data_IF_236564461261
#
_entry.id   IF_236564461261
#
_cell.length_a   1.000
_cell.length_b   1.000
_cell.length_c   1.000
_cell.angle_alpha   90.00
_cell.angle_beta   90.00
_cell.angle_gamma   90.00
#
_symmetry.space_group_name_H-M   'P 1'
#
loop_
_entity.id
_entity.type
_entity.pdbx_description
1 polymer ?
#
# COMPACT_ATOMS: atom_id res chain seq x y z
N UNK A 1 19.13 31.32 0.51
CA UNK A 1 19.45 30.10 0.32
C UNK A 1 18.41 29.24 -0.17
N UNK A 2 18.35 28.85 -1.06
CA UNK A 2 17.46 27.46 -2.00
C UNK A 2 17.82 26.56 -1.37
N UNK A 3 16.84 25.73 -0.43
CA UNK A 3 17.36 24.77 0.41
C UNK A 3 16.72 23.91 -0.17
N UNK A 4 17.59 22.82 -0.54
CA UNK A 4 17.60 21.54 -1.54
C UNK A 4 16.27 20.61 -1.03
N UNK A 5 15.74 20.34 -1.74
CA UNK A 5 14.53 19.43 -1.14
C UNK A 5 15.14 17.72 -1.41
N UNK A 6 14.89 17.16 -0.66
CA UNK A 6 15.75 15.60 -0.05
C UNK A 6 14.58 15.22 0.42
N UNK A 7 14.21 14.16 -0.32
CA UNK A 7 13.51 13.05 0.12
C UNK A 7 14.04 11.98 0.93
N UNK A 8 14.10 11.32 1.95
CA UNK A 8 15.30 10.65 2.89
C UNK A 8 15.27 9.51 2.23
N UNK A 9 13.65 8.52 2.00
CA UNK A 9 13.87 7.62 1.40
C UNK A 9 12.68 7.79 0.50
N UNK A 10 12.76 7.31 -1.20
CA UNK A 10 10.92 6.73 -1.27
C UNK A 10 11.07 5.41 -1.98
N UNK A 11 9.77 5.03 -1.46
CA UNK A 11 9.47 3.74 -1.73
C UNK A 11 8.40 3.46 -3.35
N UNK A 12 8.86 2.80 -4.11
CA UNK A 12 7.85 2.44 -4.96
C UNK A 12 7.45 0.87 -4.33
N UNK A 13 6.17 0.65 -4.90
CA UNK A 13 5.80 -0.25 -4.27
C UNK A 13 5.71 -1.67 -4.35
N UNK A 14 5.10 -2.02 -6.20
CA UNK A 14 5.44 -2.73 -6.53
C UNK A 14 5.43 -1.99 -8.49
N UNK A 15 4.58 -2.74 -9.28
CA UNK A 15 5.31 -2.81 -10.66
C UNK A 15 3.81 -2.06 -11.37
N UNK A 16 2.48 -1.99 -10.96
CA UNK A 16 1.65 -1.75 -11.43
C UNK A 16 1.55 -0.01 -11.35
N UNK A 17 0.51 0.31 -12.49
CA UNK A 17 0.74 1.57 -13.44
C UNK A 17 0.58 2.64 -12.46
N UNK A 18 -0.44 2.13 -11.55
CA UNK A 18 -0.73 3.38 -10.45
C UNK A 18 0.49 3.81 -9.36
N UNK A 19 1.09 2.77 -8.78
CA UNK A 19 2.36 3.19 -8.29
C UNK A 19 3.82 3.14 -9.16
N UNK A 20 4.28 2.60 -10.02
CA UNK A 20 5.42 2.98 -10.73
C UNK A 20 5.12 4.29 -12.05
N UNK A 21 4.29 4.35 -12.71
CA UNK A 21 3.57 5.61 -13.50
C UNK A 21 3.61 6.90 -12.90
N UNK A 22 2.64 7.01 -11.33
CA UNK A 22 3.06 8.02 -10.63
C UNK A 22 4.55 8.57 -10.30
N UNK A 23 5.79 7.40 -9.67
CA UNK A 23 6.67 7.14 -9.59
C UNK A 23 7.78 7.76 -10.61
N UNK A 24 7.36 7.47 -11.75
CA UNK A 24 8.37 7.97 -13.01
C UNK A 24 8.30 9.15 -13.29
N UNK A 25 6.83 10.18 -12.98
CA UNK A 25 6.73 11.41 -13.36
C UNK A 25 7.46 12.40 -11.74
N UNK A 26 7.51 11.90 -10.81
CA UNK A 26 8.24 12.51 -9.91
C UNK A 26 9.97 12.33 -9.62
N UNK A 27 10.16 11.43 -10.45
CA UNK A 27 11.54 10.85 -10.72
C UNK A 27 12.16 11.76 -11.73
N UNK A 28 11.15 11.79 -12.96
CA UNK A 28 12.16 12.41 -14.21
C UNK A 28 11.18 14.33 -14.04
N UNK A 29 10.81 14.72 -13.03
CA UNK A 29 10.59 15.79 -13.20
C UNK A 29 11.92 16.72 -12.49
N UNK A 30 12.68 16.96 -13.24
CA UNK A 30 13.78 18.06 -13.20
C UNK A 30 13.43 18.87 -12.50
N UNK A 31 11.98 19.66 -12.30
CA UNK A 31 11.87 21.00 -12.28
C UNK A 31 11.76 20.81 -10.42
N UNK A 32 11.52 19.96 -9.69
CA UNK A 32 11.01 19.94 -8.62
C UNK A 32 12.15 19.85 -7.66
N UNK A 33 13.11 20.06 -8.70
CA UNK A 33 15.11 19.72 -7.50
C UNK A 33 14.99 18.30 -6.73
N UNK A 34 14.63 17.34 -6.73
CA UNK A 34 14.24 16.29 -5.72
C UNK A 34 16.09 15.84 -5.93
N UNK A 35 16.69 15.43 -4.68
CA UNK A 35 17.75 14.27 -4.34
C UNK A 35 16.94 13.36 -3.44
N UNK A 36 17.31 11.95 -3.37
CA UNK A 36 16.75 11.02 -3.02
C UNK A 36 17.70 10.50 -2.29
N UNK A 37 18.02 10.08 -0.52
CA UNK A 37 19.03 9.04 0.07
C UNK A 37 18.86 8.08 -0.10
N UNK A 38 17.95 7.26 -0.55
CA UNK A 38 17.72 5.55 -0.76
C UNK A 38 16.11 5.98 -1.32
N UNK A 39 16.40 4.89 -2.48
CA UNK A 39 15.38 4.40 -3.25
C UNK A 39 14.79 3.02 -3.13
N UNK A 40 13.77 2.53 -2.13
CA UNK A 40 13.05 1.08 -2.33
C UNK A 40 12.64 0.84 -3.42
N UNK A 41 12.75 -0.77 -3.67
CA UNK A 41 12.22 -1.02 -5.08
C UNK A 41 12.56 -2.47 -5.11
N UNK A 42 11.41 -3.52 -5.15
CA UNK A 42 12.31 -4.86 -5.68
C UNK A 42 12.00 -5.28 -7.24
N UNK A 43 13.31 -5.34 -7.71
CA UNK A 43 13.41 -5.97 -8.79
C UNK A 43 14.49 -7.34 -9.60
N UNK A 44 13.94 -7.50 -10.30
CA UNK A 44 15.02 -9.22 -10.89
C UNK A 44 16.37 -8.20 -11.25
N UNK A 45 17.69 -8.86 -10.11
CA UNK A 45 18.70 -8.33 -11.15
C UNK A 45 18.76 -8.61 -12.76
N UNK A 46 19.39 -8.03 -13.58
CA UNK A 46 19.58 -8.39 -15.02
C UNK A 46 21.03 -9.48 -14.92
N UNK A 47 20.93 -10.40 -15.33
CA UNK A 47 21.99 -11.28 -15.43
C UNK A 47 23.74 -10.87 -16.07
N UNK A 48 24.50 -10.59 -14.75
CA UNK A 48 25.77 -9.98 -15.30
C UNK A 48 26.34 -9.62 -13.75
N UNK A 49 27.32 -9.41 -13.65
CA UNK A 49 28.31 -9.10 -12.57
C UNK A 49 27.84 -7.97 -11.69
N UNK A 50 27.21 -7.30 -11.93
CA UNK A 50 26.88 -6.05 -11.42
C UNK A 50 26.35 -6.44 -10.07
N UNK A 51 26.67 -5.68 -8.78
CA UNK A 51 25.95 -5.43 -7.64
C UNK A 51 24.37 -5.19 -7.41
N UNK A 52 23.05 -6.54 -7.11
CA UNK A 52 22.22 -6.19 -7.00
C UNK A 52 21.49 -5.14 -7.49
N UNK A 53 21.86 -4.01 -6.38
CA UNK A 53 20.94 -2.95 -6.07
C UNK A 53 20.92 -1.72 -7.00
N UNK A 54 22.35 -2.08 -7.58
CA UNK A 54 22.85 -1.33 -8.94
C UNK A 54 22.13 -1.77 -10.02
N UNK A 55 21.53 -3.19 -10.52
CA UNK A 55 21.15 -3.78 -11.71
C UNK A 55 19.32 -3.68 -11.55
N UNK A 56 18.83 -3.72 -10.16
CA UNK A 56 17.67 -3.32 -10.07
C UNK A 56 16.96 -2.00 -10.25
N UNK A 57 18.09 -0.91 -9.90
CA UNK A 57 18.49 0.01 -10.11
C UNK A 57 17.92 0.68 -11.70
N UNK A 58 18.45 0.33 -12.68
CA UNK A 58 18.50 -0.05 -13.94
C UNK A 58 17.13 -0.73 -14.82
N UNK A 59 16.75 -1.72 -13.70
CA UNK A 59 15.64 -1.97 -14.18
C UNK A 59 14.77 -1.02 -14.39
N UNK A 60 14.46 -0.52 -13.07
CA UNK A 60 13.31 0.64 -12.37
C UNK A 60 13.92 1.77 -13.35
N UNK A 61 14.74 2.14 -13.63
CA UNK A 61 15.32 3.41 -14.53
C UNK A 61 14.61 3.33 -16.03
N UNK A 62 15.04 1.76 -16.80
CA UNK A 62 14.13 1.43 -17.68
C UNK A 62 12.78 1.85 -17.54
N UNK A 63 12.17 1.06 -16.66
CA UNK A 63 10.25 0.81 -16.44
C UNK A 63 10.13 2.64 -16.66
N UNK A 64 11.12 3.24 -15.85
CA UNK A 64 10.73 5.06 -15.31
C UNK A 64 11.12 5.70 -16.26
N UNK A 65 11.68 5.02 -17.66
CA UNK A 65 12.29 5.57 -18.89
C UNK A 65 13.36 6.85 -18.15
N UNK A 66 14.22 7.02 -17.18
CA UNK A 66 14.94 7.44 -16.38
C UNK A 66 16.27 7.24 -17.02
N UNK A 67 16.85 8.04 -17.91
CA UNK A 67 18.31 7.19 -18.59
C UNK A 67 19.74 7.66 -18.42
N UNK A 68 19.52 8.68 -17.38
CA UNK A 68 21.10 9.75 -17.05
C UNK A 68 21.77 9.96 -15.40
N UNK A 69 20.46 9.25 -14.74
CA UNK A 69 21.08 9.78 -13.40
C UNK A 69 21.36 8.38 -12.41
N UNK A 70 22.28 7.97 -11.88
CA UNK A 70 22.94 7.01 -10.75
C UNK A 70 22.22 7.46 -9.62
N UNK A 71 21.01 6.53 -9.11
CA UNK A 71 19.97 7.02 -7.49
C UNK A 71 20.71 5.94 -6.83
N UNK A 72 20.50 6.10 -5.43
CA UNK A 72 20.83 5.03 -4.14
C UNK A 72 19.61 4.23 -4.33
N UNK A 73 20.11 2.82 -4.88
CA UNK A 73 18.84 1.63 -4.67
C UNK A 73 18.86 0.45 -3.37
N UNK A 74 18.35 0.39 -3.03
CA UNK A 74 18.10 -0.53 -1.68
C UNK A 74 19.60 -0.38 -0.45
N UNK A 75 19.98 0.66 -0.64
CA UNK A 75 21.01 0.92 -0.03
C UNK A 75 21.25 0.66 1.36
N UNK A 76 20.06 0.49 2.33
CA UNK A 76 19.50 0.60 4.02
C UNK A 76 19.52 -0.91 3.73
N UNK A 77 19.50 -1.90 2.64
CA UNK A 77 19.56 -3.42 2.70
C UNK A 77 20.75 -3.92 1.96
N UNK A 78 21.71 -3.24 1.72
CA UNK A 78 22.84 -3.41 0.82
C UNK A 78 22.88 -3.87 -0.12
N UNK A 79 21.78 -3.36 -0.94
CA UNK A 79 21.21 -3.87 -2.47
C UNK A 79 20.14 -5.28 -2.59
N UNK A 80 20.25 -6.00 -0.86
CA UNK A 80 19.13 -6.96 -1.26
C UNK A 80 17.88 -6.36 -1.07
N UNK A 81 17.06 -7.09 -1.53
CA UNK A 81 15.34 -7.01 -1.79
C UNK A 81 14.73 -6.75 -0.34
N UNK A 82 14.13 -5.63 -0.38
CA UNK A 82 12.69 -5.86 1.12
C UNK A 82 11.95 -7.13 1.10
N UNK A 83 11.99 -7.59 1.44
CA UNK A 83 11.04 -8.80 2.03
C UNK A 83 11.35 -9.75 3.31
N UNK A 84 9.93 -10.47 3.94
CA UNK A 84 10.25 -11.09 4.75
C UNK A 84 11.19 -12.21 4.30
N UNK A 85 11.60 -12.85 4.91
CA UNK A 85 11.84 -14.94 4.89
C UNK A 85 12.01 -15.22 5.72
N UNK A 86 12.14 -16.63 5.83
CA UNK A 86 12.37 -17.60 7.08
C UNK A 86 13.49 -17.35 8.02
N UNK A 87 14.30 -16.51 7.11
CA UNK A 87 15.82 -16.70 8.07
C UNK A 87 15.47 -15.05 8.84
N UNK A 88 14.81 -14.26 8.15
CA UNK A 88 14.64 -12.75 9.03
C UNK A 88 13.42 -12.41 8.52
N UNK A 89 12.65 -12.78 9.49
CA UNK A 89 10.77 -12.51 9.39
C UNK A 89 10.60 -10.89 9.88
N UNK A 90 9.60 -10.57 8.53
CA UNK A 90 9.78 -9.15 9.04
C UNK A 90 10.76 -8.16 9.92
N UNK A 91 11.77 -7.68 8.48
CA UNK A 91 13.10 -7.29 8.57
C UNK A 91 12.51 -5.12 8.99
N UNK A 92 13.47 -5.38 10.54
CA UNK A 92 13.48 -3.82 10.64
C UNK A 92 14.57 -2.95 10.09
N UNK A 93 14.08 -1.56 9.06
CA UNK A 93 15.18 -0.57 8.71
C UNK A 93 15.30 0.90 9.93
N UNK A 94 16.30 0.93 9.92
CA UNK A 94 16.28 2.53 10.79
C UNK A 94 17.21 3.20 9.66
N UNK A 95 16.26 3.79 8.89
CA UNK A 95 16.82 4.77 8.05
C UNK A 95 17.72 6.11 8.01
N UNK A 96 16.76 6.81 9.51
CA UNK A 96 17.52 7.78 9.81
C UNK A 96 16.51 8.87 11.47
N UNK A 97 17.14 9.18 12.16
CA UNK A 97 16.17 10.06 12.97
C UNK A 97 15.12 9.74 13.62
N UNK A 98 14.97 8.40 14.48
CA UNK A 98 14.76 7.51 14.98
C UNK A 98 13.36 7.15 14.37
N UNK A 99 12.84 7.31 12.96
CA UNK A 99 12.12 6.56 12.25
C UNK A 99 12.55 5.22 12.36
N UNK A 100 11.58 3.91 12.36
CA UNK A 100 11.88 2.35 12.05
C UNK A 100 10.79 2.25 11.25
N UNK A 101 11.24 1.33 10.12
CA UNK A 101 10.48 0.72 9.27
C UNK A 101 10.50 -0.38 9.09
N UNK A 102 9.13 -1.38 9.37
CA UNK A 102 9.25 -2.86 9.44
C UNK A 102 8.53 -3.49 8.33
N UNK A 103 9.32 -3.98 7.38
CA UNK A 103 8.62 -4.79 6.16
C UNK A 103 7.34 -5.91 6.48
N UNK A 104 6.92 -5.56 6.26
CA UNK A 104 5.32 -6.85 6.15
C UNK A 104 5.31 -7.29 5.59
N UNK A 105 5.37 -6.97 4.09
CA UNK A 105 5.40 -7.59 2.53
C UNK A 105 6.14 -6.93 1.71
N UNK A 106 6.83 -7.68 0.63
CA UNK A 106 6.33 -8.64 0.43
C UNK A 106 7.20 -10.09 1.20
N UNK A 107 6.97 -11.51 0.87
CA UNK A 107 7.51 -12.94 0.86
C UNK A 107 8.25 -13.01 0.43
N UNK A 108 9.65 -13.71 0.57
CA UNK A 108 10.98 -13.61 -0.27
C UNK A 108 10.05 -15.17 -1.45
N UNK A 109 9.19 -15.53 -1.05
CA UNK A 109 8.68 -16.56 -1.73
C UNK A 109 7.28 -15.85 -2.83
N UNK A 110 6.59 -14.97 -2.50
CA UNK A 110 5.45 -14.63 -3.30
C UNK A 110 6.90 -13.33 -4.64
N UNK A 111 7.92 -12.62 -3.97
CA UNK A 111 8.90 -11.99 -4.60
C UNK A 111 9.42 -12.90 -6.10
N UNK A 112 9.56 -13.89 -5.52
CA UNK A 112 10.28 -15.11 -6.16
C UNK A 112 9.20 -15.82 -7.16
N UNK A 113 7.95 -15.69 -7.06
CA UNK A 113 7.04 -15.98 -7.86
C UNK A 113 6.63 -14.99 -9.05
N UNK A 114 6.70 -13.69 -8.68
CA UNK A 114 6.80 -12.19 -9.73
C UNK A 114 7.57 -12.08 -10.74
N UNK A 115 9.06 -12.63 -9.84
CA UNK A 115 10.18 -12.67 -10.67
C UNK A 115 10.32 -13.59 -11.78
N UNK A 116 9.59 -14.60 -11.71
CA UNK A 116 9.98 -15.94 -12.53
C UNK A 116 8.19 -15.42 -13.58
N UNK A 117 7.78 -14.55 -13.78
CA UNK A 117 6.71 -14.33 -14.85
C UNK A 117 6.64 -12.68 -14.97
N UNK A 118 8.21 -12.02 -14.66
CA UNK A 118 8.56 -10.64 -14.69
C UNK A 118 8.21 -10.05 -15.79
N UNK A 119 9.15 -10.50 -17.03
CA UNK A 119 8.61 -10.43 -18.64
C UNK A 119 7.69 -10.34 -18.96
N UNK A 120 6.55 -11.15 -18.59
CA UNK A 120 5.31 -11.00 -19.10
C UNK A 120 4.37 -10.56 -18.47
N UNK A 121 4.53 -10.01 -17.14
CA UNK A 121 3.86 -8.82 -16.02
C UNK A 121 3.93 -7.35 -16.94
N UNK A 122 5.40 -7.32 -17.31
CA UNK A 122 5.99 -5.95 -17.90
C UNK A 122 5.00 -5.73 -19.31
N UNK A 123 5.03 -7.02 -20.11
CA UNK A 123 4.42 -7.29 -20.98
C UNK A 123 2.55 -6.67 -21.16
N UNK A 124 1.93 -7.40 -19.87
CA UNK A 124 0.51 -6.81 -19.56
C UNK A 124 0.53 -5.16 -19.53
N UNK A 125 1.32 -4.74 -18.45
CA UNK A 125 1.67 -3.31 -18.53
C UNK A 125 1.81 -2.78 -19.53
N UNK A 126 2.70 -2.80 -20.38
CA UNK A 126 2.81 -1.87 -21.72
C UNK A 126 1.79 -2.31 -22.28
N UNK A 127 0.96 -3.17 -22.41
CA UNK A 127 -0.35 -3.29 -23.54
C UNK A 127 -1.24 -2.64 -22.29
N UNK A 128 -1.53 -1.88 -21.26
CA UNK A 128 -2.62 -1.45 -20.78
C UNK A 128 -3.49 -2.12 -20.75
N UNK A 129 -3.51 -3.83 -20.39
CA UNK A 129 -4.51 -4.38 -20.41
C UNK A 129 -5.41 -4.18 -18.75
N UNK A 130 -5.92 -3.78 -18.99
CA UNK A 130 -7.32 -3.68 -17.75
C UNK A 130 -7.70 -4.75 -17.23
N UNK A 131 -7.24 -4.96 -15.45
CA UNK A 131 -8.04 -6.05 -15.32
C UNK A 131 -9.45 -5.90 -14.90
N UNK A 132 -9.96 -6.86 -15.10
CA UNK A 132 -11.77 -6.70 -15.38
C UNK A 132 -12.53 -6.61 -14.22
N UNK A 133 -13.43 -5.54 -14.20
CA UNK A 133 -14.12 -5.44 -12.93
C UNK A 133 -14.90 -6.72 -12.62
N UNK A 134 -14.79 -7.49 -11.57
CA UNK A 134 -15.69 -8.39 -11.28
C UNK A 134 -17.52 -8.20 -11.32
N UNK A 135 -17.97 -8.32 -11.94
CA UNK A 135 -19.75 -8.18 -11.48
C UNK A 135 -19.93 -8.48 -10.12
N UNK A 136 -20.83 -6.82 -9.94
CA UNK A 136 -21.58 -6.80 -8.40
C UNK A 136 -22.26 -7.83 -8.50
N UNK A 137 -22.08 -8.68 -7.73
CA UNK A 137 -23.92 -9.48 -7.50
C UNK A 137 -25.36 -8.52 -7.22
N UNK A 138 -25.98 -8.96 -8.03
CA UNK A 138 -27.13 -8.16 -7.94
C UNK A 138 -28.10 -8.92 -6.58
N UNK A 139 -27.55 -8.17 -6.10
CA UNK A 139 -28.28 -8.45 -4.50
C UNK A 139 -30.01 -8.24 -4.30
N UNK A 140 -31.02 -8.86 -4.05
CA UNK A 140 -32.13 -8.90 -4.05
C UNK A 140 -32.08 -7.65 -2.71
N UNK A 141 -32.85 -6.65 -2.58
CA UNK A 141 -32.63 -5.19 -1.72
C UNK A 141 -30.92 -4.79 -1.61
N UNK A 142 -31.21 -3.57 -1.16
CA UNK A 142 -30.06 -2.60 -0.81
C UNK A 142 -29.07 -3.79 1.09
N UNK A 143 -27.90 -4.01 0.20
CA UNK A 143 -27.30 -5.00 2.09
C UNK A 143 -27.33 -3.93 3.32
N UNK A 144 -27.74 -4.44 3.94
CA UNK A 144 -26.87 -3.65 5.39
C UNK A 144 -25.74 -3.63 5.08
N UNK A 145 -24.56 -2.61 6.27
CA UNK A 145 -23.41 -2.95 5.86
C UNK A 145 -22.64 -4.32 7.15
N UNK A 146 -23.56 -4.68 8.02
CA UNK A 146 -23.73 -5.90 8.48
C UNK A 146 -23.84 -7.06 7.36
N UNK A 147 -24.52 -6.69 6.43
CA UNK A 147 -24.28 -7.73 5.50
C UNK A 147 -23.03 -7.90 4.57
N UNK A 148 -22.76 -6.84 3.98
CA UNK A 148 -21.64 -6.35 3.42
C UNK A 148 -20.53 -6.69 4.36
N UNK A 149 -20.15 -6.29 5.49
CA UNK A 149 -19.10 -7.04 6.07
C UNK A 149 -18.89 -8.17 6.36
N UNK A 150 -19.86 -9.08 6.24
CA UNK A 150 -19.85 -11.03 6.52
C UNK A 150 -19.94 -11.28 5.22
N UNK A 151 -20.03 -10.63 3.93
CA UNK A 151 -19.63 -10.54 2.96
C UNK A 151 -18.49 -11.92 2.33
N UNK A 152 -18.13 -12.92 1.75
CA UNK A 152 -17.54 -13.81 1.46
C UNK A 152 -16.86 -13.14 0.31
N UNK A 153 -15.82 -12.75 -0.46
CA UNK A 153 -15.25 -12.38 -1.09
C UNK A 153 -14.12 -12.99 -1.58
N UNK A 154 -13.46 -13.26 -3.17
CA UNK A 154 -12.25 -13.76 -3.27
C UNK A 154 -10.50 -12.74 -2.50
N UNK A 155 -10.16 -13.45 -2.57
CA UNK A 155 -8.87 -13.02 -2.12
C UNK A 155 -8.34 -12.65 -3.14
N UNK A 156 -7.15 -11.29 -3.40
CA UNK A 156 -6.27 -10.85 -4.48
C UNK A 156 -5.58 -12.32 -4.74
N UNK A 157 -5.09 -12.43 -6.04
CA UNK A 157 -3.90 -13.60 -6.30
C UNK A 157 -2.94 -12.74 -7.48
N UNK A 158 -2.86 -11.73 -7.93
CA UNK A 158 -1.52 -10.95 -8.55
C UNK A 158 -0.60 -10.82 -8.11
N UNK A 159 0.09 -11.62 -9.33
CA UNK A 159 1.57 -11.46 -8.77
C UNK A 159 2.25 -10.13 -8.38
N UNK A 160 1.33 -9.16 -8.97
CA UNK A 160 2.05 -8.06 -8.75
C UNK A 160 2.02 -7.46 -7.48
N UNK A 161 0.66 -7.32 -7.18
CA UNK A 161 0.49 -7.15 -5.26
C UNK A 161 0.94 -8.03 -4.57
N UNK A 162 1.13 -8.90 -4.63
CA UNK A 162 1.47 -10.08 -4.00
C UNK A 162 3.19 -9.55 -3.61
N UNK A 163 3.61 -8.83 -4.53
CA UNK A 163 5.00 -8.35 -4.91
C UNK A 163 4.94 -7.00 -3.31
N UNK A 164 3.79 -6.49 -3.61
CA UNK A 164 4.09 -4.82 -2.91
C UNK A 164 4.54 -5.00 -1.09
N UNK A 165 5.45 -3.91 -1.41
CA UNK A 165 6.59 -3.44 -0.22
C UNK A 165 5.17 -2.98 0.66
N UNK A 166 5.34 -3.74 1.77
CA UNK A 166 4.18 -3.34 2.58
C UNK A 166 4.77 -2.64 3.95
N UNK A 167 4.41 -1.77 4.53
CA UNK A 167 5.17 -1.14 6.09
C UNK A 167 4.52 -0.91 7.15
N UNK A 168 5.28 -1.07 8.12
CA UNK A 168 4.91 -0.60 9.86
C UNK A 168 5.77 0.66 9.67
N UNK A 169 5.72 1.76 9.53
CA UNK A 169 6.59 2.96 10.12
C UNK A 169 6.13 3.25 11.47
N UNK A 170 7.09 3.54 12.06
CA UNK A 170 6.87 3.96 13.74
C UNK A 170 7.92 4.87 13.97
N UNK A 171 7.56 6.02 14.56
CA UNK A 171 7.76 7.04 14.85
C UNK A 171 7.58 7.76 15.96
N UNK A 172 8.50 7.46 17.38
CA UNK A 172 8.19 7.85 19.03
C UNK A 172 6.56 6.94 19.06
N UNK A 173 5.87 7.44 19.14
CA UNK A 173 4.74 6.84 20.17
C UNK A 173 3.72 6.55 19.00
N UNK A 174 3.87 7.29 17.56
CA UNK A 174 3.09 6.54 16.58
C UNK A 174 3.26 5.68 15.55
N UNK A 175 2.75 5.26 15.08
CA UNK A 175 2.67 3.65 14.14
C UNK A 175 1.25 4.21 13.03
N UNK A 176 1.82 3.97 11.61
CA UNK A 176 1.07 3.94 10.12
C UNK A 176 2.11 3.15 9.54
N UNK A 177 0.70 1.92 9.25
CA UNK A 177 0.99 0.68 8.12
C UNK A 177 0.57 1.26 6.84
N UNK A 178 1.44 1.20 6.05
CA UNK A 178 1.21 1.36 4.50
C UNK A 178 1.09 0.08 3.76
N UNK A 179 -0.21 -0.42 3.74
CA UNK A 179 0.14 -1.79 3.30
C UNK A 179 0.11 -1.79 1.63
N UNK A 180 0.48 -1.16 0.58
CA UNK A 180 0.47 -0.68 -0.55
C UNK A 180 -0.92 -1.59 -0.97
N UNK A 181 -0.74 -2.71 -1.83
CA UNK A 181 -1.51 -3.40 -2.42
C UNK A 181 -1.30 -4.87 -2.35
N UNK A 182 -0.40 -5.18 -0.96
CA UNK A 182 -0.08 -6.46 -0.63
C UNK A 182 -1.36 -7.41 -0.31
N UNK A 183 -1.47 -8.70 -0.32
CA UNK A 183 -2.53 -9.68 -0.04
C UNK A 183 -2.75 -9.69 0.97
N UNK A 184 -3.84 -10.20 2.06
CA UNK A 184 -4.19 -10.02 3.05
C UNK A 184 -3.91 -11.22 3.99
N UNK A 185 -3.54 -12.56 3.10
CA UNK A 185 -3.06 -13.58 3.73
C UNK A 185 -1.45 -13.58 4.84
N UNK A 186 -1.31 -12.59 3.74
CA UNK A 186 0.47 -12.52 4.18
C UNK A 186 0.61 -11.60 5.15
N UNK A 187 -0.41 -10.34 4.68
CA UNK A 187 -0.11 -9.31 5.68
C UNK A 187 -0.52 -9.47 7.43
N UNK A 188 -1.76 -10.77 7.65
CA UNK A 188 -2.37 -11.31 8.53
C UNK A 188 -1.32 -12.41 9.13
N UNK A 189 -0.50 -13.24 8.24
CA UNK A 189 0.80 -14.24 8.81
C UNK A 189 1.89 -13.59 9.37
N UNK A 190 2.57 -12.15 8.31
CA UNK A 190 3.57 -11.21 9.20
C UNK A 190 3.27 -10.28 10.35
N UNK A 191 2.05 -9.88 10.41
CA UNK A 191 1.81 -8.62 11.49
C UNK A 191 1.45 -9.61 12.90
N UNK A 192 0.91 -10.96 12.41
CA UNK A 192 0.91 -11.68 13.66
C UNK A 192 2.00 -12.65 14.16
N UNK A 193 2.82 -12.79 13.54
CA UNK A 193 4.25 -13.42 14.08
C UNK A 193 4.67 -12.18 14.75
N UNK A 194 4.78 -10.54 14.33
CA UNK A 194 5.36 -9.65 14.35
C UNK A 194 4.83 -9.26 15.79
N UNK A 195 3.13 -8.99 15.73
CA UNK A 195 2.74 -9.17 17.28
C UNK A 195 3.28 -9.70 18.11
N UNK A 196 3.65 -11.06 17.73
CA UNK A 196 3.58 -11.88 19.31
C UNK A 196 4.98 -12.03 19.48
N UNK A 197 5.98 -11.67 18.62
CA UNK A 197 7.16 -11.50 18.78
C UNK A 197 7.58 -10.34 19.81
N UNK A 198 7.01 -9.21 20.04
CA UNK A 198 6.86 -7.81 20.02
C UNK A 198 6.15 -8.08 21.53
N UNK A 199 5.16 -9.17 21.41
CA UNK A 199 4.30 -9.37 23.05
C UNK A 199 3.00 -8.06 22.96
N UNK A 200 2.70 -7.53 21.42
CA UNK A 200 1.56 -6.66 21.08
C UNK A 200 0.59 -8.04 21.01
N UNK A 201 -0.80 -7.31 22.06
CA UNK A 201 -2.04 -7.82 21.92
C UNK A 201 -2.69 -7.59 20.63
N UNK A 202 -3.06 -8.72 19.76
CA UNK A 202 -4.38 -8.59 18.99
C UNK A 202 -6.05 -7.97 19.30
N UNK A 203 -6.34 -7.41 18.39
CA UNK A 203 -5.95 -6.76 17.08
C UNK A 203 -4.91 -5.33 17.55
N UNK A 204 -4.34 -5.32 16.67
CA UNK A 204 -3.04 -4.35 16.68
C UNK A 204 -3.39 -3.14 16.39
N UNK A 205 -3.62 -2.26 17.57
CA UNK A 205 -4.03 -0.71 17.04
C UNK A 205 -2.88 -0.17 16.71
N UNK A 206 -3.28 0.28 15.31
CA UNK A 206 -1.89 1.35 14.97
C UNK A 206 -2.75 2.61 15.06
N UNK A 207 -1.68 3.83 14.91
CA UNK A 207 -2.15 5.34 14.12
C UNK A 207 -3.25 5.35 13.10
N UNK A 208 -3.03 5.21 12.34
CA UNK A 208 -2.98 5.20 10.92
C UNK A 208 -3.12 3.84 9.72
N UNK A 209 -3.56 3.14 9.20
CA UNK A 209 -3.64 2.34 8.40
C UNK A 209 -4.30 2.68 6.76
N UNK A 210 -3.01 2.93 5.84
CA UNK A 210 -3.74 3.06 4.62
C UNK A 210 -4.25 1.44 4.31
N UNK A 211 -5.52 1.86 3.34
CA UNK A 211 -6.40 0.34 3.75
C UNK A 211 -5.34 -0.18 2.41
N UNK A 212 -4.90 -1.23 2.14
CA UNK A 212 -4.37 -2.04 1.08
C UNK A 212 -5.45 -1.81 -0.39
N UNK A 213 -4.86 -1.75 -1.68
CA UNK A 213 -5.90 -1.84 -2.98
C UNK A 213 -6.70 -1.04 -3.08
N UNK A 214 -6.56 0.68 -2.39
CA UNK A 214 -7.20 1.37 -2.19
C UNK A 214 -8.93 0.81 -1.67
N UNK A 215 -8.97 0.24 -0.75
CA UNK A 215 -9.65 -0.78 -0.02
C UNK A 215 -11.05 -1.52 -1.29
N UNK A 216 -10.21 -2.28 -1.80
CA UNK A 216 -10.64 -3.49 -2.03
C UNK A 216 -10.82 -4.69 -1.31
N UNK A 217 -12.24 -4.86 -1.65
CA UNK A 217 -12.65 -6.46 -1.11
C UNK A 217 -11.78 -7.60 -1.01
N UNK A 218 -10.90 -7.69 -2.42
CA UNK A 218 -10.12 -8.65 -2.29
C UNK A 218 -8.87 -8.35 -1.39
N UNK A 219 -8.85 -7.24 -1.05
CA UNK A 219 -7.78 -7.02 0.01
C UNK A 219 -7.68 -6.37 1.43
N UNK A 220 -9.23 -5.98 1.92
CA UNK A 220 -9.55 -5.65 2.88
C UNK A 220 -10.39 -6.48 3.82
N UNK A 221 -9.74 -7.74 4.38
CA UNK A 221 -10.52 -8.94 4.91
C UNK A 221 -10.83 -8.62 6.17
N UNK A 222 -12.15 -9.10 6.84
CA UNK A 222 -12.46 -9.56 8.24
C UNK A 222 -11.40 -10.33 8.74
N UNK A 223 -10.47 -10.89 8.33
CA UNK A 223 -9.61 -11.52 9.03
C UNK A 223 -8.40 -10.84 9.11
N UNK A 224 -7.73 -10.11 8.06
CA UNK A 224 -7.06 -8.45 8.47
C UNK A 224 -7.30 -8.01 9.35
N UNK A 225 -8.75 -7.67 9.77
CA UNK A 225 -8.83 -6.67 10.45
C UNK A 225 -9.59 -6.99 12.07
N UNK A 226 -9.46 -8.34 12.24
CA UNK A 226 -8.71 -8.81 13.13
C UNK A 226 -7.12 -9.11 13.75
N UNK A 227 -6.49 -8.97 12.84
CA UNK A 227 -5.13 -8.92 13.43
C UNK A 227 -4.92 -7.77 13.45
N UNK A 228 -5.22 -6.57 12.61
CA UNK A 228 -5.07 -4.99 12.86
C UNK A 228 -5.94 -4.48 12.78
N UNK A 229 -5.90 -2.92 13.40
CA UNK A 229 -7.21 -2.20 13.60
C UNK A 229 -6.23 -0.48 13.90
N UNK A 230 -7.18 0.32 13.35
CA UNK A 230 -6.53 2.01 13.70
C UNK A 230 -7.78 2.82 13.77
N UNK A 231 -7.54 3.95 14.17
CA UNK A 231 -8.05 4.91 14.89
C UNK A 231 -9.35 5.68 13.28
N UNK A 232 -7.65 5.47 12.37
CA UNK A 232 -7.35 6.76 11.08
C UNK A 232 -7.64 5.45 9.96
N UNK A 233 -8.15 5.61 8.85
CA UNK A 233 -8.12 4.52 7.68
C UNK A 233 -8.23 5.26 6.68
N UNK A 234 -6.95 5.13 5.80
CA UNK A 234 -6.61 5.65 3.96
C UNK A 234 -7.42 5.42 3.59
N UNK A 235 -8.21 5.97 2.78
CA UNK A 235 -8.74 5.36 1.16
C UNK A 235 -7.83 6.17 0.39
N UNK A 236 -6.94 5.72 -1.13
CA UNK A 236 -6.21 6.60 -1.93
C UNK A 236 -6.84 6.01 -3.28
N UNK A 237 -8.05 6.72 -3.18
CA UNK A 237 -8.22 6.60 -5.35
C UNK A 237 -9.57 7.46 -5.48
N UNK A 238 -9.55 7.81 -6.67
CA UNK A 238 -11.02 8.60 -7.18
C UNK A 238 -11.80 7.72 -8.30
N UNK A 239 -11.34 6.44 -7.80
CA UNK A 239 -12.57 5.32 -8.39
C UNK A 239 -12.72 4.92 -9.85
N UNK A 240 -11.98 5.55 -10.41
CA UNK A 240 -12.31 5.63 -12.33
C UNK A 240 -11.51 4.50 -12.51
N UNK A 241 -10.78 3.70 -12.24
CA UNK A 241 -10.20 2.34 -13.22
C UNK A 241 -10.55 1.62 -12.39
N UNK A 242 -11.06 1.02 -11.12
CA UNK A 242 -11.37 -0.20 -10.36
C UNK A 242 -12.71 0.08 -9.84
N UNK A 243 -13.27 1.32 -9.67
CA UNK A 243 -14.60 1.58 -8.81
C UNK A 243 -13.83 1.02 -6.89
N UNK A 244 -12.80 1.22 -6.89
CA UNK A 244 -12.57 1.30 -5.22
C UNK A 244 -12.56 2.54 -4.73
N UNK A 245 -12.80 2.50 -3.63
CA UNK A 245 -12.51 1.37 -2.24
C UNK A 245 -14.08 0.84 -2.58
N UNK A 246 -14.19 -0.83 -2.38
CA UNK A 246 -14.99 -1.40 -2.38
C UNK A 246 -16.55 -1.16 -1.20
N UNK A 247 -17.78 -1.23 -1.05
CA UNK A 247 -18.09 -1.42 0.05
C UNK A 247 -18.16 -2.34 0.99
N UNK A 248 -17.78 -4.01 0.86
CA UNK A 248 -17.74 -4.61 1.69
C UNK A 248 -16.29 -4.43 2.34
N UNK A 249 -15.21 -3.72 2.12
CA UNK A 249 -14.20 -3.15 2.13
C UNK A 249 -14.34 -2.31 3.08
N UNK A 250 -15.24 -0.92 3.36
CA UNK A 250 -15.17 -0.17 4.44
C UNK A 250 -16.50 -0.27 4.95
N UNK A 251 -17.61 -1.26 4.93
CA UNK A 251 -17.96 -2.18 6.03
C UNK A 251 -17.20 -2.84 7.23
N UNK A 252 -16.22 -3.51 6.42
CA UNK A 252 -15.34 -4.93 7.51
C UNK A 252 -14.96 -3.57 8.28
N UNK A 253 -14.38 -2.16 7.89
CA UNK A 253 -13.79 -1.42 8.49
C UNK A 253 -14.68 -0.81 9.48
N UNK A 254 -16.18 -0.29 9.71
CA UNK A 254 -16.95 0.17 10.29
C UNK A 254 -17.87 -0.66 11.15
N UNK A 255 -18.46 -1.81 10.37
CA UNK A 255 -19.38 -2.76 11.61
C UNK A 255 -18.48 -2.65 13.06
N UNK A 256 -17.28 -3.36 13.20
CA UNK A 256 -16.63 -3.49 14.35
C UNK A 256 -16.52 -2.65 15.50
N UNK A 257 -17.38 -2.01 15.10
CA UNK A 257 -16.79 -0.10 15.52
C UNK A 257 -15.87 0.09 15.88
N UNK A 258 -15.53 1.41 17.08
CA UNK A 258 -14.27 1.63 17.99
C UNK A 258 -14.54 3.11 17.14
N UNK A 259 -15.37 3.79 16.49
CA UNK A 259 -15.24 5.31 15.60
C UNK A 259 -14.43 5.84 14.85
N UNK A 260 -14.23 4.55 13.75
CA UNK A 260 -12.87 4.90 13.19
C UNK A 260 -13.11 6.18 12.06
N UNK A 261 -12.06 6.88 11.68
CA UNK A 261 -12.21 7.89 10.93
C UNK A 261 -11.49 7.32 9.30
N UNK A 262 -12.18 7.89 8.63
CA UNK A 262 -11.84 7.49 6.59
C UNK A 262 -11.57 8.65 6.34
N UNK A 263 -10.38 8.66 5.96
CA UNK A 263 -10.02 9.71 5.26
C UNK A 263 -10.23 9.28 3.95
N UNK A 264 -10.68 10.15 2.74
CA UNK A 264 -10.37 10.10 1.09
C UNK A 264 -9.16 11.18 0.90
N UNK A 265 -9.04 10.60 -0.33
CA UNK A 265 -7.81 11.51 -0.76
C UNK A 265 -8.48 12.34 -1.91
N UNK A 266 -9.85 11.92 -2.29
CA UNK A 266 -10.60 12.46 -3.51
C UNK A 266 -12.59 12.55 -3.23
N UNK A 267 -13.12 13.60 -3.46
CA UNK A 267 -14.26 13.91 -2.59
C UNK A 267 -15.04 13.58 -4.26
N UNK A 268 -14.84 12.25 -4.96
CA UNK A 268 -15.90 12.08 -5.77
C UNK A 268 -17.15 11.74 -5.30
N UNK A 269 -17.97 11.80 -6.23
CA UNK A 269 -19.81 10.70 -5.93
C UNK A 269 -19.64 9.79 -5.55
N UNK A 270 -18.81 8.77 -5.60
CA UNK A 270 -18.75 7.70 -4.86
C UNK A 270 -18.15 7.62 -3.70
N UNK A 271 -17.26 8.60 -3.39
CA UNK A 271 -16.65 8.66 -1.74
C UNK A 271 -17.40 9.13 -1.21
N UNK A 272 -17.95 10.28 -1.64
CA UNK A 272 -18.93 10.99 -1.05
C UNK A 272 -20.52 10.31 -0.47
N UNK A 273 -20.82 9.67 -0.75
CA UNK A 273 -21.53 8.60 -0.41
C UNK A 273 -21.37 8.23 0.78
N UNK A 274 -20.25 7.96 1.24
CA UNK A 274 -20.41 7.40 2.81
C UNK A 274 -20.48 8.74 3.68
N UNK A 275 -20.45 10.27 3.45
CA UNK A 275 -20.59 10.94 4.13
C UNK A 275 -22.26 11.11 4.58
N UNK A 276 -23.00 10.27 4.95
CA UNK A 276 -24.64 9.90 5.26
C UNK A 276 -24.72 10.31 6.75
N UNK A 277 -25.14 11.26 7.50
CA UNK A 277 -25.25 11.92 8.96
C UNK A 277 -25.88 10.93 9.55
N UNK A 278 -26.83 10.40 9.44
CA UNK A 278 -27.60 9.23 10.08
C UNK A 278 -27.26 7.62 9.62
N UNK A 279 -26.19 7.79 8.95
CA UNK A 279 -25.45 6.23 8.77
C UNK A 279 -24.26 6.46 9.80
N UNK A 280 -23.45 7.14 9.48
CA UNK A 280 -22.37 7.66 10.25
C UNK A 280 -22.89 8.04 12.15
N UNK A 281 -23.94 8.18 12.72
CA UNK A 281 -24.54 8.23 14.07
C UNK A 281 -24.83 7.04 14.05
N UNK A 282 -25.74 5.86 13.35
CA UNK A 282 -26.24 4.29 13.68
C UNK A 282 -24.61 3.18 13.97
N UNK A 283 -24.00 4.10 13.00
CA UNK A 283 -22.61 2.87 12.84
C UNK A 283 -21.11 3.72 13.83
N UNK A 284 -21.31 4.92 14.19
CA UNK A 284 -20.38 5.33 14.57
C UNK A 284 -18.86 5.78 14.18
N UNK A 285 -18.99 6.64 12.50
CA UNK A 285 -17.40 6.24 12.02
C UNK A 285 -17.93 7.99 11.51
N UNK A 286 -16.52 8.03 11.06
CA UNK A 286 -16.50 9.76 10.18
C UNK A 286 -15.85 9.75 9.11
N UNK A 287 -16.36 10.58 7.95
CA UNK A 287 -15.77 10.81 7.25
C UNK A 287 -14.74 11.89 6.91
N UNK A 288 -13.83 11.99 6.13
CA UNK A 288 -12.84 13.63 5.99
C UNK A 288 -12.76 13.17 4.47
N UNK A 289 -12.24 14.47 4.04
CA UNK A 289 -12.13 14.88 2.49
C UNK A 289 -11.82 15.73 2.18
N UNK A 290 -10.83 16.20 1.06
CA UNK A 290 -9.92 17.36 0.53
C UNK A 290 -11.25 18.53 0.73
N UNK A 291 -10.57 19.64 1.19
CA UNK A 291 -11.62 20.86 1.54
C UNK A 291 -11.54 21.67 -0.17
N UNK A 292 -10.70 21.50 -0.64
CA UNK A 292 -10.55 22.26 -2.24
C UNK A 292 -10.32 21.27 -3.63
N UNK A 293 -11.03 21.66 -4.87
CA UNK A 293 -10.68 20.84 -5.71
C UNK A 293 -9.16 20.80 -6.01
N UNK A 294 -8.94 19.42 -6.58
CA UNK A 294 -7.71 19.19 -6.68
C UNK A 294 -6.81 19.13 -5.12
N UNK A 295 -7.47 19.75 -3.90
CA UNK A 295 -6.63 19.80 -2.59
C UNK A 295 -6.15 18.11 -2.46
N UNK A 296 -5.42 18.18 -1.17
CA UNK A 296 -5.32 16.83 -0.82
C UNK A 296 -6.04 17.26 0.36
N UNK A 297 -5.97 15.88 1.49
CA UNK A 297 -5.98 15.62 2.98
C UNK A 297 -4.99 15.67 3.54
N UNK A 298 -4.77 16.31 4.87
CA UNK A 298 -4.12 16.46 6.11
C UNK A 298 -4.47 15.96 7.54
N UNK A 299 -3.82 15.18 7.69
CA UNK A 299 -3.34 14.60 9.10
C UNK A 299 -2.38 14.84 9.91
N UNK A 300 -3.04 14.93 11.02
CA UNK A 300 -1.57 15.01 12.05
C UNK A 300 -1.84 13.97 13.67
N UNK A 301 -0.99 13.29 13.78
CA UNK A 301 -0.29 12.80 14.65
C UNK A 301 0.08 12.92 15.72
#
# INVERSE_FOLDING_TARGET
MQGKRVIDTFVVSHIDHDHIGGAAQLLNDASLDLEFGDIWFNAPAPAGPKPRGVAEGQRLAELLGATSRALPWNTAMKGQWLCSSPEQRCPRIDPRRGLKVTVVSPSLKKLKALFARWDKELAKLRAKTREAVEPVPLLRGRPSLEDLAASKTAMDKALPNGSSIALLVEYKKKSVLLAADAHPDLLVEELRALADSRQVKLPWNVDVFKLPHHGSRANVTTELLKVVRAKNYIVSTDNVQFGHPDAEALARVICPGNQPTIWFNYATKQNLSWNHPARQAQYGYTCRYPTALGGGVRLEL
#
